data_IF_415917737114
#
_entry.id   IF_415917737114
#
_cell.length_a   1.000
_cell.length_b   1.000
_cell.length_c   1.000
_cell.angle_alpha   90.00
_cell.angle_beta   90.00
_cell.angle_gamma   90.00
#
_symmetry.space_group_name_H-M   'P 1'
#
loop_
_entity.id
_entity.type
_entity.pdbx_description
1 polymer ?
#
# COMPACT_ATOMS: atom_id res chain seq x y z
N UNK A 1 -9.75 -10.04 -16.26
CA UNK A 1 -9.57 -11.50 -16.58
C UNK A 1 -9.67 -12.11 -17.27
N UNK A 2 -9.71 -13.36 -17.82
CA UNK A 2 -10.68 -13.96 -18.66
C UNK A 2 -12.07 -14.71 -18.38
N UNK A 3 -12.75 -14.04 -19.61
CA UNK A 3 -13.91 -14.08 -19.17
C UNK A 3 -14.70 -15.20 -18.67
N UNK A 4 -14.48 -16.09 -19.58
CA UNK A 4 -15.22 -17.56 -19.45
C UNK A 4 -14.82 -18.22 -18.21
N UNK A 5 -13.28 -18.35 -17.98
CA UNK A 5 -12.59 -19.03 -16.29
C UNK A 5 -13.75 -17.93 -15.86
N UNK A 6 -13.69 -16.76 -15.78
CA UNK A 6 -14.49 -15.65 -14.67
C UNK A 6 -15.84 -16.45 -14.21
N UNK A 7 -16.58 -16.73 -15.52
CA UNK A 7 -17.81 -16.72 -15.34
C UNK A 7 -18.18 -17.95 -15.11
N UNK A 8 -17.31 -19.14 -15.29
CA UNK A 8 -17.13 -20.77 -14.49
C UNK A 8 -17.39 -20.48 -12.74
N UNK A 9 -16.75 -20.01 -12.60
CA UNK A 9 -15.78 -19.51 -11.15
C UNK A 9 -17.33 -19.08 -10.37
N UNK A 10 -17.78 -18.10 -11.11
CA UNK A 10 -18.80 -17.38 -10.35
C UNK A 10 -20.11 -18.41 -10.16
N UNK A 11 -20.26 -18.96 -11.08
CA UNK A 11 -21.49 -19.92 -11.55
C UNK A 11 -21.24 -21.39 -10.18
N UNK A 12 -20.00 -21.60 -9.99
CA UNK A 12 -19.75 -22.74 -9.15
C UNK A 12 -19.51 -22.08 -7.61
N UNK A 13 -19.37 -20.69 -7.38
CA UNK A 13 -19.45 -20.00 -5.96
C UNK A 13 -20.78 -19.51 -5.68
N UNK A 14 -21.73 -19.75 -6.85
CA UNK A 14 -23.37 -18.95 -7.04
C UNK A 14 -23.00 -17.56 -6.88
N UNK A 15 -22.30 -16.75 -7.21
CA UNK A 15 -22.37 -15.47 -7.26
C UNK A 15 -23.18 -14.49 -8.52
N UNK A 16 -23.89 -14.17 -7.90
CA UNK A 16 -25.24 -13.65 -8.81
C UNK A 16 -25.14 -12.47 -9.09
N UNK A 17 -24.30 -11.52 -8.57
CA UNK A 17 -24.20 -9.83 -8.64
C UNK A 17 -23.68 -9.99 -10.41
N UNK A 18 -24.48 -9.07 -11.25
CA UNK A 18 -23.71 -8.06 -12.46
C UNK A 18 -22.50 -7.95 -12.29
N UNK A 19 -21.55 -7.99 -12.86
CA UNK A 19 -20.32 -7.80 -12.71
C UNK A 19 -19.67 -7.36 -14.73
N UNK A 20 -19.35 -6.46 -14.74
CA UNK A 20 -18.51 -6.05 -16.17
C UNK A 20 -17.38 -7.00 -16.05
N UNK A 21 -16.78 -7.95 -16.80
CA UNK A 21 -16.10 -8.44 -16.94
C UNK A 21 -15.26 -7.66 -18.29
N UNK A 22 -13.93 -7.63 -17.99
CA UNK A 22 -12.51 -6.71 -18.65
C UNK A 22 -11.56 -7.74 -18.81
N UNK A 23 -11.50 -8.18 -19.88
CA UNK A 23 -10.23 -8.55 -20.30
C UNK A 23 -8.62 -8.00 -21.09
N UNK A 24 -8.06 -7.40 -20.27
CA UNK A 24 -6.98 -6.47 -21.34
C UNK A 24 -6.40 -7.08 -22.65
N UNK A 25 -6.76 -8.30 -22.87
CA UNK A 25 -6.07 -9.35 -24.07
C UNK A 25 -7.01 -8.90 -25.36
N UNK A 26 -8.27 -9.03 -24.86
CA UNK A 26 -9.73 -9.33 -25.35
C UNK A 26 -9.25 -7.67 -26.47
N UNK A 27 -9.96 -8.53 -28.23
CA UNK A 27 -9.77 -7.33 -29.37
C UNK A 27 -10.39 -5.92 -28.85
N UNK A 28 -11.59 -5.87 -28.20
CA UNK A 28 -12.65 -5.17 -27.41
C UNK A 28 -11.90 -4.36 -27.14
N UNK A 29 -10.68 -4.08 -26.20
CA UNK A 29 -9.68 -4.23 -25.42
C UNK A 29 -8.22 -3.05 -26.30
N UNK A 30 -9.03 -3.51 -27.28
CA UNK A 30 -7.63 -2.67 -28.30
C UNK A 30 -7.45 -1.10 -28.40
N UNK A 31 -8.20 -0.44 -28.78
CA UNK A 31 -8.60 0.83 -28.25
C UNK A 31 -8.54 1.50 -27.32
N UNK A 32 -8.76 1.22 -26.26
CA UNK A 32 -8.45 1.71 -24.46
C UNK A 32 -6.87 1.21 -24.11
N UNK A 33 -6.09 -0.35 -24.99
CA UNK A 33 -5.18 -0.21 -24.69
C UNK A 33 -4.01 0.52 -24.98
N UNK A 34 -4.53 1.11 -26.22
CA UNK A 34 -3.71 1.90 -27.10
C UNK A 34 -3.99 3.19 -26.64
N UNK A 35 -4.90 3.85 -26.13
CA UNK A 35 -5.25 4.86 -25.09
C UNK A 35 -4.11 5.18 -23.76
N UNK A 36 -4.85 3.90 -23.19
CA UNK A 36 -4.03 3.91 -22.13
C UNK A 36 -2.37 3.68 -22.03
N UNK A 37 -1.65 2.93 -23.40
CA UNK A 37 0.32 3.17 -23.49
C UNK A 37 0.27 4.47 -23.58
N UNK A 38 -0.53 5.22 -24.27
CA UNK A 38 -0.01 6.35 -24.90
C UNK A 38 0.25 7.47 -24.02
N UNK A 39 -0.50 7.36 -22.81
CA UNK A 39 -0.68 8.07 -21.31
C UNK A 39 0.49 7.63 -20.85
N UNK A 40 0.68 6.30 -20.42
CA UNK A 40 1.42 5.73 -19.44
C UNK A 40 2.88 6.34 -19.96
N UNK A 41 3.22 5.94 -21.56
CA UNK A 41 3.99 6.22 -22.15
C UNK A 41 4.43 8.03 -21.93
N UNK A 42 3.68 8.96 -22.51
CA UNK A 42 4.02 10.05 -21.92
C UNK A 42 4.00 10.66 -20.67
N UNK A 43 3.97 9.82 -19.32
CA UNK A 43 4.61 10.11 -18.22
C UNK A 43 6.00 9.26 -18.26
N UNK A 44 6.21 8.14 -18.71
CA UNK A 44 7.51 7.27 -18.25
C UNK A 44 8.54 7.43 -19.95
N UNK A 45 8.10 8.18 -20.62
CA UNK A 45 9.30 8.34 -21.57
C UNK A 45 10.32 8.79 -21.59
N UNK A 46 10.65 9.68 -20.54
CA UNK A 46 11.95 10.45 -20.20
C UNK A 46 12.88 9.42 -18.63
N UNK A 47 11.97 7.88 -18.75
CA UNK A 47 12.19 7.13 -17.71
C UNK A 47 13.28 5.58 -18.63
N UNK A 48 13.30 5.75 -19.49
CA UNK A 48 13.87 5.20 -20.89
C UNK A 48 12.63 3.92 -21.24
N UNK A 49 11.58 4.23 -20.89
CA UNK A 49 9.99 3.72 -21.55
C UNK A 49 9.74 3.90 -22.85
N UNK A 50 9.99 2.81 -23.59
CA UNK A 50 9.48 2.35 -24.93
C UNK A 50 8.75 2.71 -24.92
N UNK A 51 7.65 3.14 -26.21
CA UNK A 51 6.21 3.28 -26.52
C UNK A 51 5.58 1.99 -26.91
N UNK A 52 6.35 0.84 -27.51
CA UNK A 52 6.04 -0.67 -26.87
C UNK A 52 6.54 -1.61 -26.26
N UNK A 53 7.23 -1.03 -25.26
CA UNK A 53 7.06 -1.55 -23.88
C UNK A 53 5.13 -1.44 -23.27
N UNK A 54 5.14 -0.10 -23.37
CA UNK A 54 3.91 0.59 -22.97
C UNK A 54 2.68 -0.14 -23.13
N UNK A 55 2.99 -0.38 -24.64
CA UNK A 55 1.60 -1.67 -25.19
C UNK A 55 1.40 -2.81 -24.80
N UNK A 56 2.66 -3.81 -24.71
CA UNK A 56 2.83 -4.45 -24.02
C UNK A 56 2.75 -4.66 -22.42
N UNK A 57 3.22 -3.79 -21.68
CA UNK A 57 2.44 -3.53 -19.99
C UNK A 57 0.83 -3.63 -20.16
N UNK A 58 0.10 -2.69 -21.01
CA UNK A 58 -1.44 -2.37 -20.99
C UNK A 58 -2.29 -3.99 -21.78
N UNK A 59 -1.58 -4.83 -21.68
CA UNK A 59 -1.68 -6.36 -21.56
C UNK A 59 -2.08 -6.89 -20.11
N UNK A 60 -1.12 -6.55 -19.75
CA UNK A 60 -1.02 -6.77 -17.77
C UNK A 60 -1.83 -6.30 -17.12
N UNK A 61 -2.78 -7.23 -16.65
CA UNK A 61 -4.25 -6.82 -16.17
C UNK A 61 -3.89 -5.64 -14.49
N UNK A 62 -2.52 -5.62 -13.96
CA UNK A 62 -2.77 -4.90 -12.90
C UNK A 62 -1.78 -3.64 -13.19
N UNK A 63 -1.63 -3.27 -14.72
CA UNK A 63 -1.35 -2.09 -15.50
C UNK A 63 -2.54 -1.46 -16.23
N UNK A 64 -3.48 -2.40 -16.81
CA UNK A 64 -4.60 -1.81 -17.48
C UNK A 64 -5.44 -1.39 -16.28
N UNK A 65 -5.51 -2.02 -15.32
CA UNK A 65 -6.48 -1.53 -13.71
C UNK A 65 -6.27 -0.43 -13.49
N UNK A 66 -4.61 -0.30 -13.32
CA UNK A 66 -3.93 0.60 -12.68
C UNK A 66 -4.27 2.50 -13.53
N UNK A 67 -4.10 2.03 -15.01
CA UNK A 67 -4.54 2.95 -15.49
C UNK A 67 -6.13 3.53 -15.85
N UNK A 68 -7.05 2.48 -15.26
CA UNK A 68 -8.41 3.10 -14.99
C UNK A 68 -8.41 3.49 -14.11
N UNK A 69 -7.82 3.82 -12.86
CA UNK A 69 -8.05 4.33 -11.48
C UNK A 69 -7.46 6.05 -12.38
N UNK A 70 -6.12 5.85 -12.51
CA UNK A 70 -5.24 6.99 -13.01
C UNK A 70 -6.20 7.94 -13.86
N UNK A 71 -7.04 7.00 -14.99
CA UNK A 71 -7.66 8.26 -15.65
C UNK A 71 -9.10 8.22 -15.13
N UNK A 72 -9.61 7.59 -13.93
CA UNK A 72 -10.66 8.31 -13.43
C UNK A 72 -12.29 7.09 -14.27
N UNK A 73 -11.45 6.29 -14.24
CA UNK A 73 -12.72 4.97 -15.35
C UNK A 73 -13.10 4.06 -14.25
N UNK A 74 -12.56 4.14 -12.93
CA UNK A 74 -12.27 3.42 -11.63
C UNK A 74 -11.99 4.27 -10.81
N UNK A 75 -12.37 3.98 -9.24
CA UNK A 75 -12.46 4.81 -7.99
C UNK A 75 -11.25 4.17 -7.08
N UNK A 76 -11.13 3.01 -7.35
CA UNK A 76 -10.23 2.07 -6.85
C UNK A 76 -9.54 0.77 -7.22
N UNK A 77 -8.96 0.68 -6.73
CA UNK A 77 -8.10 -1.36 -7.39
C UNK A 77 -7.96 -1.87 -5.81
N UNK A 78 -8.32 -3.58 -5.98
CA UNK A 78 -8.13 -4.43 -4.99
C UNK A 78 -7.26 -5.23 -6.18
N UNK A 79 -6.00 -5.57 -5.93
CA UNK A 79 -5.49 -6.64 -6.11
C UNK A 79 -4.66 -7.57 -5.53
N UNK A 80 -4.00 -8.53 -6.28
CA UNK A 80 -3.35 -9.43 -4.84
C UNK A 80 -3.52 -10.73 -5.50
N UNK A 81 -3.75 -11.52 -3.85
CA UNK A 81 -3.87 -13.15 -4.01
C UNK A 81 -2.83 -14.03 -4.72
N UNK A 82 -3.40 -14.11 -6.10
CA UNK A 82 -2.34 -14.86 -7.25
C UNK A 82 -0.82 -14.21 -8.15
N UNK A 83 -0.69 -13.16 -7.56
CA UNK A 83 0.47 -12.30 -7.91
C UNK A 83 1.64 -12.11 -7.21
N UNK A 84 3.07 -12.04 -7.75
CA UNK A 84 3.46 -11.48 -6.60
C UNK A 84 3.39 -9.79 -6.16
N UNK A 85 4.23 -9.87 -5.01
CA UNK A 85 3.79 -8.33 -4.56
C UNK A 85 4.77 -7.44 -5.04
N UNK A 86 5.97 -7.95 -5.79
CA UNK A 86 6.34 -6.59 -6.58
C UNK A 86 5.34 -6.40 -8.54
N UNK A 87 4.09 -7.30 -8.68
CA UNK A 87 3.75 -7.33 -9.79
C UNK A 87 2.99 -6.68 -9.84
N UNK A 88 2.16 -6.42 -8.36
CA UNK A 88 0.95 -5.54 -8.22
C UNK A 88 1.67 -4.29 -7.59
N UNK A 89 2.54 -3.93 -6.70
CA UNK A 89 2.48 -2.49 -6.25
C UNK A 89 3.50 -1.70 -7.23
N UNK A 90 4.14 -2.45 -8.20
CA UNK A 90 4.76 -1.43 -9.01
C UNK A 90 3.82 -0.74 -9.96
N UNK A 91 2.98 -1.24 -10.13
CA UNK A 91 1.91 -0.03 -11.09
C UNK A 91 1.20 0.61 -10.61
N UNK A 92 0.93 0.13 -9.49
CA UNK A 92 0.25 1.39 -8.12
C UNK A 92 1.79 3.17 -8.51
N UNK A 93 2.78 2.00 -7.69
CA UNK A 93 3.74 3.37 -7.37
C UNK A 93 4.17 3.97 -9.09
N UNK A 94 3.81 3.35 -9.87
CA UNK A 94 4.20 3.87 -11.46
C UNK A 94 3.06 4.96 -11.82
N UNK A 95 1.96 4.79 -11.57
CA UNK A 95 0.44 5.50 -12.34
C UNK A 95 -0.59 5.58 -11.32
N UNK A 96 -0.68 5.44 -10.06
CA UNK A 96 -1.22 6.44 -8.92
C UNK A 96 -0.60 7.27 -8.09
N UNK A 97 -0.47 8.39 -8.34
CA UNK A 97 -0.29 9.51 -7.39
C UNK A 97 -0.45 9.41 -5.62
N UNK A 98 0.44 9.93 -5.34
CA UNK A 98 0.56 9.98 -3.94
C UNK A 98 -0.71 11.55 -3.39
N UNK A 99 -1.64 11.06 -2.48
CA UNK A 99 -2.44 11.78 -1.65
C UNK A 99 -1.78 13.41 -1.61
N UNK A 100 -2.62 14.01 -1.89
CA UNK A 100 -2.19 15.85 -1.48
C UNK A 100 -1.30 15.59 -0.52
N UNK A 101 0.10 16.32 -0.38
CA UNK A 101 0.80 16.74 0.59
C UNK A 101 1.59 15.63 1.39
N UNK A 102 1.29 14.03 0.54
CA UNK A 102 1.93 12.95 0.83
C UNK A 102 3.39 13.23 0.63
N UNK A 103 4.12 12.92 1.54
CA UNK A 103 5.55 13.07 0.84
C UNK A 103 6.43 11.81 0.68
N UNK A 104 6.23 10.65 1.41
CA UNK A 104 5.98 9.15 1.12
C UNK A 104 4.87 8.58 1.00
N UNK A 105 5.34 7.41 0.12
CA UNK A 105 4.19 6.03 0.06
C UNK A 105 4.34 4.96 1.33
N UNK A 106 3.87 4.45 2.64
CA UNK A 106 3.72 3.37 3.32
C UNK A 106 2.76 2.26 3.12
N UNK A 107 3.17 1.09 3.76
CA UNK A 107 2.68 -0.11 3.62
C UNK A 107 1.68 -0.62 4.79
N UNK A 108 0.75 -0.88 5.06
CA UNK A 108 -0.13 -1.38 6.25
C UNK A 108 -0.39 -2.74 6.03
N UNK A 109 0.19 -3.90 6.33
CA UNK A 109 -0.89 -5.01 6.70
C UNK A 109 -1.42 -5.24 7.76
N UNK A 110 -2.72 -5.84 7.27
CA UNK A 110 -3.77 -5.91 8.84
C UNK A 110 -4.17 -7.19 8.92
N UNK A 111 -4.08 -7.73 10.36
CA UNK A 111 -3.78 -8.84 10.60
C UNK A 111 -4.92 -9.10 11.56
N UNK A 112 -6.22 -9.92 11.64
CA UNK A 112 -6.71 -10.29 12.16
C UNK A 112 -6.20 -11.17 13.38
N UNK A 113 -6.57 -10.47 14.76
CA UNK A 113 -6.39 -11.10 15.97
C UNK A 113 -7.46 -12.05 16.86
N UNK A 114 -6.81 -12.71 17.85
CA UNK A 114 -7.93 -12.94 18.53
C UNK A 114 -8.62 -11.27 19.71
N UNK A 115 -7.29 -10.48 19.59
CA UNK A 115 -7.58 -9.24 20.33
C UNK A 115 -8.47 -7.85 19.40
N UNK A 116 -8.56 -8.61 18.18
CA UNK A 116 -8.95 -7.72 17.34
C UNK A 116 -8.24 -7.06 16.01
N UNK A 117 -8.25 -6.47 15.28
CA UNK A 117 -7.46 -6.00 13.99
C UNK A 117 -6.18 -4.94 14.39
N UNK A 118 -4.88 -5.76 14.15
CA UNK A 118 -3.71 -4.82 14.41
C UNK A 118 -2.98 -4.83 12.56
N UNK A 119 -2.54 -3.74 13.32
CA UNK A 119 -1.46 -2.77 11.70
C UNK A 119 0.10 -2.93 12.01
N UNK A 120 0.35 -3.53 11.36
CA UNK A 120 1.80 -3.54 11.00
C UNK A 120 2.26 -2.56 9.67
N UNK A 121 3.22 -1.94 10.18
CA UNK A 121 3.64 -0.42 8.87
C UNK A 121 4.98 -0.43 9.38
N UNK A 122 6.12 0.51 8.64
CA UNK A 122 6.05 -0.58 7.52
C UNK A 122 6.45 -1.34 6.79
N UNK A 123 5.96 -2.37 5.88
CA UNK A 123 6.81 -3.96 5.71
C UNK A 123 7.49 -4.04 4.71
N UNK A 124 6.98 -3.31 4.17
CA UNK A 124 7.62 -3.77 1.85
C UNK A 124 8.03 -2.35 1.78
N UNK A 125 8.11 -1.04 1.81
CA UNK A 125 8.64 -0.17 1.01
C UNK A 125 9.75 1.01 1.43
N UNK A 126 9.81 0.69 2.61
CA UNK A 126 10.76 1.94 3.04
C UNK A 126 11.94 1.13 3.91
N UNK A 127 12.76 0.90 3.25
CA UNK A 127 14.41 0.16 3.42
C UNK A 127 14.93 0.17 5.38
N UNK A 128 15.05 2.37 5.12
CA UNK A 128 15.87 2.45 6.12
C UNK A 128 15.30 3.63 6.61
N UNK A 129 13.78 3.77 6.64
CA UNK A 129 13.43 5.33 6.93
C UNK A 129 14.34 6.36 7.72
N UNK A 130 14.22 7.35 7.48
CA UNK A 130 14.66 8.51 8.63
C UNK A 130 13.70 8.48 9.89
N UNK A 131 14.10 9.37 10.93
CA UNK A 131 12.76 9.53 11.65
C UNK A 131 11.96 10.27 11.44
N UNK A 132 12.20 11.29 10.72
CA UNK A 132 10.98 11.88 9.92
C UNK A 132 9.97 10.89 9.79
N UNK A 133 10.49 10.53 8.53
CA UNK A 133 9.87 9.32 7.44
C UNK A 133 8.94 7.79 8.62
N UNK A 134 9.74 8.04 9.89
CA UNK A 134 9.05 7.21 10.75
C UNK A 134 7.66 7.48 11.25
N UNK A 135 8.04 8.99 12.24
CA UNK A 135 6.82 9.71 12.13
C UNK A 135 5.60 10.05 11.69
N UNK A 136 5.83 10.42 10.06
CA UNK A 136 4.86 10.03 8.53
C UNK A 136 4.09 8.94 8.64
N UNK A 137 5.22 7.68 9.02
CA UNK A 137 4.70 6.72 9.14
C UNK A 137 3.37 6.20 9.79
N UNK A 138 3.76 6.37 11.39
CA UNK A 138 3.25 6.48 12.35
C UNK A 138 1.96 7.37 12.24
N UNK A 139 1.67 8.47 11.42
CA UNK A 139 0.56 9.35 11.58
C UNK A 139 -0.13 8.89 10.20
N UNK A 140 0.38 8.21 9.01
CA UNK A 140 -0.43 7.48 7.91
C UNK A 140 -1.41 5.90 8.69
N UNK A 141 -0.55 5.36 9.03
CA UNK A 141 -1.16 4.48 10.08
C UNK A 141 -1.91 4.33 10.39
N UNK A 142 -1.87 5.50 11.96
CA UNK A 142 -2.83 6.33 12.32
C UNK A 142 -4.42 6.63 11.69
N UNK A 143 -4.00 6.83 10.83
CA UNK A 143 -5.05 7.65 9.54
C UNK A 143 -5.81 6.45 9.47
N UNK A 144 -5.11 4.87 8.50
CA UNK A 144 -5.36 3.88 8.33
C UNK A 144 -6.25 3.36 9.33
N UNK A 145 -5.90 2.94 10.20
CA UNK A 145 -6.53 2.52 11.78
C UNK A 145 -8.10 3.21 12.07
N UNK A 146 -7.90 4.50 11.81
CA UNK A 146 -9.25 5.01 12.11
C UNK A 146 -10.32 4.96 10.80
N UNK A 147 -10.32 4.07 9.45
CA UNK A 147 -10.88 4.04 8.70
C UNK A 147 -11.88 2.68 8.83
N UNK A 148 -10.88 2.30 9.69
CA UNK A 148 -11.42 0.40 9.83
C UNK A 148 -12.08 0.65 11.63
N UNK A 149 -12.18 2.17 11.58
CA UNK A 149 -13.07 2.34 13.25
C UNK A 149 -12.11 1.51 14.33
N UNK A 150 -10.84 1.70 14.25
CA UNK A 150 -10.02 1.36 15.16
C UNK A 150 -9.20 2.63 15.86
N UNK A 151 -9.30 2.86 17.38
CA UNK A 151 -8.70 3.80 17.73
C UNK A 151 -7.36 3.53 17.94
N UNK A 152 -6.00 4.09 17.43
CA UNK A 152 -4.68 3.97 17.16
C UNK A 152 -4.30 3.33 18.45
N UNK A 153 -3.88 2.95 19.03
CA UNK A 153 -2.23 2.65 20.32
C UNK A 153 -1.16 2.08 19.33
N UNK A 154 -0.14 3.18 19.76
CA UNK A 154 0.48 2.65 18.79
C UNK A 154 2.32 2.37 19.40
N UNK A 155 2.78 1.80 18.79
CA UNK A 155 3.92 0.77 19.64
C UNK A 155 5.13 1.54 18.66
N UNK A 156 6.34 2.41 18.50
CA UNK A 156 7.28 2.19 17.81
C UNK A 156 8.79 1.40 17.83
N UNK A 157 8.37 0.19 16.62
CA UNK A 157 9.04 -1.04 17.33
C UNK A 157 10.45 -1.17 17.08
N UNK A 158 11.03 -1.45 18.00
CA UNK A 158 12.80 -1.68 18.46
C UNK A 158 13.46 -3.03 18.67
N UNK A 159 14.53 -3.18 18.62
CA UNK A 159 15.21 -4.60 19.49
C UNK A 159 15.56 -4.01 20.37
N UNK A 160 15.20 -2.24 21.09
CA UNK A 160 15.76 -2.04 22.09
C UNK A 160 14.51 -1.26 22.97
N UNK A 161 14.43 -0.95 24.18
CA UNK A 161 13.33 -0.56 24.88
C UNK A 161 13.94 1.05 25.83
N UNK A 162 13.43 1.91 25.14
CA UNK A 162 13.42 3.11 26.07
C UNK A 162 14.88 3.44 26.37
N UNK A 163 15.72 3.65 25.29
CA UNK A 163 16.89 4.20 25.64
C UNK A 163 18.09 3.00 25.95
N UNK A 164 17.49 1.64 26.16
CA UNK A 164 18.54 0.45 26.52
C UNK A 164 19.77 0.20 25.23
N UNK A 165 19.56 0.82 24.43
CA UNK A 165 20.56 0.74 23.12
C UNK A 165 20.60 2.10 22.85
N UNK A 166 22.48 2.83 22.72
CA UNK A 166 22.63 4.37 22.42
C UNK A 166 23.14 3.33 20.39
N UNK A 167 22.82 2.50 19.85
CA UNK A 167 22.30 2.27 18.32
C UNK A 167 21.51 3.67 17.29
N UNK A 168 22.59 3.84 16.49
CA UNK A 168 21.64 5.18 15.68
C UNK A 168 19.67 4.40 14.96
N UNK A 169 20.54 2.88 15.21
CA UNK A 169 18.90 2.46 14.45
C UNK A 169 17.93 2.75 15.60
N UNK A 170 18.50 2.34 16.75
CA UNK A 170 17.41 2.90 17.57
C UNK A 170 17.11 4.18 17.70
N UNK A 171 18.63 5.18 18.00
CA UNK A 171 17.90 6.29 18.20
C UNK A 171 17.00 7.48 17.44
N UNK A 172 16.96 6.67 16.18
CA UNK A 172 15.90 7.34 15.18
C UNK A 172 14.70 7.44 15.37
N UNK A 173 14.15 6.35 16.08
CA UNK A 173 12.81 5.53 16.62
C UNK A 173 12.64 6.66 17.75
N UNK A 174 13.44 6.96 18.66
CA UNK A 174 13.24 7.90 19.52
C UNK A 174 13.23 9.27 19.47
N UNK A 175 13.58 9.36 18.48
CA UNK A 175 13.76 10.33 18.05
C UNK A 175 12.71 10.90 16.98
N UNK A 176 11.65 10.09 16.17
CA UNK A 176 10.55 10.08 16.13
C UNK A 176 9.72 10.25 17.08
N UNK A 177 9.74 8.79 18.20
CA UNK A 177 8.53 9.43 18.89
C UNK A 177 8.58 10.50 19.97
N UNK A 178 9.88 11.64 20.03
CA UNK A 178 9.85 12.68 20.98
C UNK A 178 9.25 13.66 19.69
N UNK A 179 9.35 13.34 18.72
CA UNK A 179 8.85 14.20 17.68
C UNK A 179 6.83 14.56 17.48
N UNK A 180 6.92 12.80 17.88
CA UNK A 180 5.07 13.17 17.66
C UNK A 180 4.60 13.51 19.25
N UNK A 181 5.25 12.85 20.41
CA UNK A 181 4.65 13.54 21.34
C UNK A 181 4.59 14.88 21.45
N UNK A 182 5.68 15.59 20.82
CA UNK A 182 5.76 17.45 21.02
C UNK A 182 4.74 17.62 19.89
N UNK A 183 4.46 17.32 18.99
CA UNK A 183 3.49 18.13 17.71
C UNK A 183 1.84 17.18 17.75
N UNK A 184 2.08 15.78 18.32
CA UNK A 184 0.77 15.24 17.93
C UNK A 184 0.14 14.60 19.64
N UNK A 185 0.22 15.33 20.73
CA UNK A 185 0.29 15.09 22.15
C UNK A 185 -1.28 14.35 22.48
N UNK A 186 -2.50 14.27 20.95
CA UNK A 186 -3.34 13.25 21.47
C UNK A 186 -3.06 12.03 20.86
N UNK A 187 -2.39 11.70 20.17
CA UNK A 187 -1.67 10.51 19.69
C UNK A 187 -1.34 9.51 21.08
N UNK A 188 -2.06 8.37 21.27
CA UNK A 188 -1.43 7.34 21.67
C UNK A 188 -0.35 6.77 21.06
N UNK A 189 1.14 7.07 20.96
CA UNK A 189 1.44 6.68 20.81
C UNK A 189 3.36 6.30 21.65
N UNK A 190 4.22 4.92 21.76
CA UNK A 190 5.46 5.08 22.75
C UNK A 190 6.49 4.08 21.65
N UNK A 191 7.38 4.17 22.64
CA UNK A 191 8.54 3.57 22.20
C UNK A 191 10.30 4.58 22.34
N UNK A 192 11.30 4.33 21.48
CA UNK A 192 11.49 2.74 21.11
C UNK A 192 11.12 1.43 22.42
N UNK A 193 10.20 0.49 21.35
CA UNK A 193 9.89 -0.56 22.26
C UNK A 193 10.11 -1.92 21.44
N UNK A 194 10.23 -3.52 22.27
CA UNK A 194 10.30 -4.72 21.64
C UNK A 194 8.95 -4.44 21.67
N UNK A 195 8.95 -5.81 20.27
CA UNK A 195 7.31 -5.98 20.32
C UNK A 195 6.89 -7.32 21.37
N UNK A 196 7.59 -7.81 21.86
CA UNK A 196 7.04 -8.88 23.12
C UNK A 196 6.69 -7.87 23.77
N UNK A 197 7.02 -6.60 24.46
CA UNK A 197 7.15 -5.48 25.46
C UNK A 197 5.68 -4.81 25.44
N UNK A 198 5.56 -4.54 24.20
CA UNK A 198 4.57 -3.93 23.64
C UNK A 198 3.25 -4.76 23.41
N UNK A 199 3.03 -5.88 23.29
CA UNK A 199 2.19 -7.24 23.51
C UNK A 199 1.48 -7.60 24.55
N UNK A 200 2.44 -7.76 25.72
CA UNK A 200 2.47 -8.14 26.40
C UNK A 200 1.67 -6.97 28.06
N UNK A 201 0.15 -7.32 28.46
CA UNK A 201 -0.36 -6.52 29.13
C UNK A 201 0.18 -6.80 30.71
N UNK A 202 1.30 -7.56 30.88
CA UNK A 202 2.11 -7.39 31.80
C UNK A 202 3.40 -6.67 32.32
N UNK A 203 3.50 -6.12 31.04
CA UNK A 203 4.81 -5.44 30.98
C UNK A 203 4.82 -4.20 30.56
#
# INVERSE_FOLDING_TARGET
GNKEIILELKAEIGFDADITIIDPKEKEEEGRRDRFATAYWETRKRRGISFLDAQKLMRERNYFAAMMVNVGEADALVSGHSRSYPSVVKPMLQLVDKAPGASIVATANIMMTKRGPMFFSDTAININPSADELAKIALMTAKTARMFGVEPVIAMVSYSNFGSSTNPSAGKVREAVAYLHENYPDLCIDGEIQADFALNPEM
#
